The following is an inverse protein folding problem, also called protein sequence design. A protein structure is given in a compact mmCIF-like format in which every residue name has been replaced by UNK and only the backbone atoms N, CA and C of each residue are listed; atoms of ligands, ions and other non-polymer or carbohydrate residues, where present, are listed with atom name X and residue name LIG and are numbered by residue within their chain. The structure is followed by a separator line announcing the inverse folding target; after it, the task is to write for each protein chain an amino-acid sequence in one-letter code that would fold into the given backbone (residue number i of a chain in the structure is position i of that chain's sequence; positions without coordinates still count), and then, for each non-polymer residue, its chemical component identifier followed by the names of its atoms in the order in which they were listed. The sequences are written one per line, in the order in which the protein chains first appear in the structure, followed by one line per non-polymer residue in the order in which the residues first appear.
data_IF_049838066204
#
_entry.id   IF_049838066204
#
_cell.length_a   1.000
_cell.length_b   1.000
_cell.length_c   1.000
_cell.angle_alpha   90.00
_cell.angle_beta   90.00
_cell.angle_gamma   90.00
#
_symmetry.space_group_name_H-M   'P 1'
#
loop_
_entity.id
_entity.type
_entity.pdbx_description
1 polymer ?
#
# COMPACT_ATOMS: atom_id res chain seq x y z
N UNK A 1 8.05 -15.70 18.70
CA UNK A 1 7.97 -16.84 18.33
C UNK A 1 6.65 -16.79 17.04
N UNK A 2 7.14 -18.06 16.44
CA UNK A 2 6.40 -18.33 15.08
C UNK A 2 5.53 -19.22 14.54
N UNK A 3 4.55 -18.75 14.10
CA UNK A 3 3.39 -20.17 13.80
C UNK A 3 2.72 -20.70 12.54
N UNK A 4 2.51 -21.35 12.12
CA UNK A 4 1.88 -21.60 10.38
C UNK A 4 0.28 -21.37 11.18
N UNK A 5 -0.77 -21.14 10.31
CA UNK A 5 -2.18 -20.87 9.93
C UNK A 5 -2.97 -21.23 8.98
N UNK A 6 -3.85 -22.27 8.61
CA UNK A 6 -4.23 -21.76 7.57
C UNK A 6 -5.56 -21.34 7.24
N UNK A 7 -4.99 -20.58 6.14
CA UNK A 7 -6.21 -19.84 5.62
C UNK A 7 -7.54 -20.47 4.89
N UNK A 8 -8.79 -20.25 5.57
CA UNK A 8 -9.66 -20.96 5.06
C UNK A 8 -10.33 -20.94 3.99
N UNK A 9 -10.06 -19.23 3.33
CA UNK A 9 -10.78 -18.61 2.17
C UNK A 9 -9.86 -18.90 1.20
N UNK A 10 -8.42 -18.89 1.31
CA UNK A 10 -7.94 -19.25 0.00
C UNK A 10 -7.73 -20.51 0.09
N UNK A 11 -7.06 -21.20 1.02
CA UNK A 11 -6.78 -23.01 1.63
C UNK A 11 -5.29 -22.72 1.54
N UNK A 12 -4.84 -22.11 1.88
CA UNK A 12 -3.30 -21.59 1.89
C UNK A 12 -2.57 -21.67 3.09
N UNK A 13 -1.80 -22.06 3.56
CA UNK A 13 -0.47 -21.87 4.81
C UNK A 13 -0.08 -20.47 4.95
N UNK A 14 -0.44 -19.92 5.93
CA UNK A 14 0.45 -18.27 6.44
C UNK A 14 1.67 -18.89 7.33
N UNK A 15 2.27 -17.99 7.48
CA UNK A 15 3.15 -17.96 8.73
C UNK A 15 2.94 -16.31 8.64
N UNK A 16 3.07 -16.81 10.90
CA UNK A 16 3.09 -15.54 11.52
C UNK A 16 4.02 -15.80 12.27
N UNK A 17 4.88 -13.92 11.83
CA UNK A 17 6.34 -14.29 12.42
C UNK A 17 6.34 -12.92 12.71
N UNK A 18 6.05 -12.32 14.18
CA UNK A 18 5.69 -11.18 14.91
C UNK A 18 7.09 -10.48 15.07
N UNK A 19 7.77 -11.67 15.10
CA UNK A 19 9.80 -10.73 15.65
C UNK A 19 10.34 -10.45 14.42
N UNK A 20 9.95 -10.88 13.22
CA UNK A 20 9.95 -9.84 11.95
C UNK A 20 10.07 -8.69 11.87
N UNK A 21 9.37 -7.98 12.75
CA UNK A 21 9.00 -6.24 12.79
C UNK A 21 10.20 -5.98 13.12
N UNK A 22 11.36 -6.43 14.34
CA UNK A 22 12.51 -5.76 14.26
C UNK A 22 13.39 -5.90 13.90
N UNK A 23 13.39 -6.60 12.86
CA UNK A 23 14.27 -6.23 12.06
C UNK A 23 15.21 -5.25 11.46
N UNK A 24 16.52 -5.14 11.42
CA UNK A 24 17.14 -3.56 11.22
C UNK A 24 16.21 -3.67 9.40
N UNK A 25 16.04 -2.46 8.89
CA UNK A 25 15.69 -2.02 7.32
C UNK A 25 16.89 -1.25 7.11
N UNK A 26 17.58 -1.45 6.12
CA UNK A 26 18.74 -0.49 5.89
C UNK A 26 18.09 0.73 4.65
N UNK A 27 17.24 0.40 4.23
CA UNK A 27 16.44 1.14 3.62
C UNK A 27 15.01 1.13 4.02
N UNK A 28 14.92 2.67 4.60
CA UNK A 28 13.56 3.16 4.65
C UNK A 28 12.77 3.38 3.71
N UNK A 29 11.29 2.48 3.98
CA UNK A 29 11.00 3.50 2.95
C UNK A 29 10.40 4.42 3.47
N UNK A 30 10.23 5.61 2.17
CA UNK A 30 10.28 6.96 2.21
C UNK A 30 9.11 6.64 3.03
N UNK A 31 8.40 7.82 4.32
CA UNK A 31 7.03 8.23 5.08
C UNK A 31 6.46 8.31 3.63
N UNK A 32 4.92 8.23 3.56
CA UNK A 32 3.75 8.55 2.31
C UNK A 32 4.07 10.11 2.47
N UNK A 33 5.23 10.97 1.65
CA UNK A 33 5.01 11.79 1.49
C UNK A 33 3.89 12.29 0.61
N UNK A 34 2.67 12.39 0.54
CA UNK A 34 1.82 13.38 -0.44
C UNK A 34 2.39 13.51 -1.55
N UNK A 35 2.08 12.80 -2.43
CA UNK A 35 2.28 13.24 -3.84
C UNK A 35 1.66 14.52 -4.10
N UNK A 36 2.32 15.67 -4.07
CA UNK A 36 1.91 16.71 -4.04
C UNK A 36 2.05 17.43 -5.51
N UNK A 37 0.93 16.15 -6.12
CA UNK A 37 0.37 16.89 -7.51
C UNK A 37 -0.11 18.03 -7.12
N UNK A 38 0.08 19.22 -8.01
CA UNK A 38 -0.56 20.29 -7.80
C UNK A 38 -2.11 20.19 -8.72
N UNK A 39 -2.98 20.47 -7.55
CA UNK A 39 -4.37 19.98 -7.90
C UNK A 39 -4.93 21.04 -9.44
N UNK A 40 -3.97 21.75 -10.01
CA UNK A 40 -3.54 22.55 -11.68
C UNK A 40 -3.30 21.31 -12.44
N UNK A 41 -2.60 20.44 -12.00
CA UNK A 41 -1.97 19.24 -12.86
C UNK A 41 -2.58 17.89 -12.81
N UNK A 42 -3.67 17.85 -11.59
CA UNK A 42 -4.08 16.29 -11.22
C UNK A 42 -5.74 16.19 -11.64
N UNK A 43 -5.76 15.21 -13.20
CA UNK A 43 -7.03 15.16 -13.77
C UNK A 43 -8.01 14.51 -12.52
N UNK A 44 -7.24 13.85 -11.55
CA UNK A 44 -8.90 13.71 -10.52
C UNK A 44 -9.29 14.74 -9.79
N UNK A 45 -8.69 15.60 -9.52
CA UNK A 45 -8.94 16.81 -9.23
C UNK A 45 -10.11 17.55 -9.25
N UNK A 46 -11.27 18.24 -8.57
CA UNK A 46 -12.67 18.59 -8.97
C UNK A 46 -12.20 19.75 -9.87
N UNK A 47 -12.93 19.36 -11.24
CA UNK A 47 -12.96 20.64 -12.03
C UNK A 47 -12.27 19.88 -13.20
N UNK A 48 -11.55 19.24 -13.16
CA UNK A 48 -10.94 18.46 -14.26
C UNK A 48 -11.31 17.33 -14.93
N UNK A 49 -12.75 17.29 -14.84
CA UNK A 49 -13.23 15.86 -15.24
C UNK A 49 -13.42 15.69 -16.78
N UNK A 50 -13.06 16.70 -17.51
CA UNK A 50 -12.86 16.28 -19.19
C UNK A 50 -11.37 15.97 -19.08
N UNK A 51 -10.68 15.66 -18.40
CA UNK A 51 -9.07 14.69 -18.97
C UNK A 51 -9.35 13.50 -17.78
N UNK A 52 -10.59 13.39 -17.48
CA UNK A 52 -10.80 11.67 -17.21
C UNK A 52 -11.38 10.91 -18.55
N UNK A 53 -11.23 9.59 -18.78
CA UNK A 53 -11.97 9.18 -19.54
C UNK A 53 -13.46 9.32 -19.73
N UNK A 54 -13.76 9.14 -21.00
CA UNK A 54 -15.11 9.21 -21.29
C UNK A 54 -15.53 7.60 -20.25
N UNK A 55 -16.84 7.61 -20.01
CA UNK A 55 -17.63 6.52 -19.43
C UNK A 55 -18.28 5.58 -20.27
#
# INVERSE_FOLDING_TARGET
MSELRLDLATGEWVIIATERARRPHDFRTPERVPAETPPETCPFCPGHEAQTPSE
#
